data_IF_443118867650
#
_entry.id   IF_443118867650
#
_cell.length_a   1.000
_cell.length_b   1.000
_cell.length_c   1.000
_cell.angle_alpha   90.00
_cell.angle_beta   90.00
_cell.angle_gamma   90.00
#
_symmetry.space_group_name_H-M   'P 1'
#
loop_
_entity.id
_entity.type
_entity.pdbx_description
1 polymer ?
#
# COMPACT_ATOMS: atom_id res chain seq x y z
N UNK A 1 -23.69 6.73 70.02
CA UNK A 1 -23.01 8.11 69.07
C UNK A 1 -22.65 7.38 68.08
N UNK A 2 -23.74 7.94 66.75
CA UNK A 2 -22.71 7.94 65.42
C UNK A 2 -21.61 8.29 65.09
N UNK A 3 -20.79 7.59 64.82
CA UNK A 3 -19.26 8.50 64.39
C UNK A 3 -19.81 8.76 62.68
N UNK A 4 -19.59 10.09 62.80
CA UNK A 4 -19.92 10.44 61.32
C UNK A 4 -18.55 10.23 60.73
N UNK A 5 -19.03 9.36 59.42
CA UNK A 5 -17.24 8.98 59.31
C UNK A 5 -16.87 10.41 57.69
N UNK A 6 -15.98 11.06 58.41
CA UNK A 6 -15.70 11.89 57.83
C UNK A 6 -15.20 11.60 56.36
N UNK A 7 -15.89 11.49 54.93
CA UNK A 7 -14.92 11.05 53.73
C UNK A 7 -14.18 12.08 53.56
N UNK A 8 -12.93 11.68 53.31
CA UNK A 8 -11.60 12.78 52.86
C UNK A 8 -12.05 13.11 51.56
N UNK A 9 -11.94 14.64 51.09
CA UNK A 9 -12.27 15.35 49.75
C UNK A 9 -11.29 14.70 48.60
N UNK A 10 -10.04 14.95 49.19
CA UNK A 10 -8.75 14.90 48.73
C UNK A 10 -8.50 13.15 48.42
N UNK A 11 -9.06 11.90 49.11
CA UNK A 11 -9.07 11.23 49.00
C UNK A 11 -9.76 10.17 47.99
N UNK A 12 -11.34 11.06 47.89
CA UNK A 12 -12.32 10.86 46.48
C UNK A 12 -11.77 11.26 45.35
N UNK A 13 -11.04 13.05 45.00
CA UNK A 13 -10.82 13.16 43.97
C UNK A 13 -9.51 12.29 43.52
N UNK A 14 -8.35 12.09 44.40
CA UNK A 14 -7.30 11.27 44.04
C UNK A 14 -8.40 10.10 43.29
N UNK A 15 -9.36 9.45 43.85
CA UNK A 15 -9.87 8.04 43.11
C UNK A 15 -11.02 8.04 41.82
N UNK A 16 -11.38 9.11 41.57
CA UNK A 16 -11.58 9.68 40.16
C UNK A 16 -10.38 10.10 38.86
N UNK A 17 -9.79 10.46 39.62
CA UNK A 17 -8.22 10.89 38.58
C UNK A 17 -7.42 9.28 38.07
N UNK A 18 -7.90 8.41 38.64
CA UNK A 18 -7.17 7.15 38.76
C UNK A 18 -8.01 6.52 37.15
N UNK A 19 -8.86 6.37 36.62
CA UNK A 19 -9.43 5.80 35.96
C UNK A 19 -9.52 6.82 34.28
N UNK A 20 -9.45 8.08 34.71
CA UNK A 20 -8.97 8.79 34.26
C UNK A 20 -7.45 8.75 33.39
N UNK A 21 -6.06 8.80 34.03
CA UNK A 21 -4.95 8.19 33.92
C UNK A 21 -5.01 6.93 32.97
N UNK A 22 -5.53 5.60 33.42
CA UNK A 22 -5.66 4.13 32.84
C UNK A 22 -6.28 4.77 31.38
N UNK A 23 -7.37 5.52 31.42
CA UNK A 23 -7.67 5.55 30.14
C UNK A 23 -7.29 6.21 28.97
N UNK A 24 -6.10 7.12 29.55
CA UNK A 24 -5.18 8.02 28.82
C UNK A 24 -4.19 6.91 28.18
N UNK A 25 -3.51 6.06 29.54
CA UNK A 25 -2.51 5.42 29.06
C UNK A 25 -2.95 4.54 27.79
N UNK A 26 -4.33 4.06 27.82
CA UNK A 26 -4.59 2.82 26.85
C UNK A 26 -4.84 3.83 25.29
N UNK A 27 -4.73 4.76 25.34
CA UNK A 27 -5.16 5.34 23.93
C UNK A 27 -3.68 5.98 23.02
N UNK A 28 -3.09 6.02 23.65
CA UNK A 28 -1.50 5.80 23.21
C UNK A 28 -0.92 4.96 22.20
N UNK A 29 -1.48 3.82 22.67
CA UNK A 29 -1.12 2.33 21.32
C UNK A 29 -1.84 2.69 19.85
N UNK A 30 -2.49 3.71 20.00
CA UNK A 30 -3.31 3.80 18.41
C UNK A 30 -2.65 4.42 17.42
N UNK A 31 -1.30 5.07 17.56
CA UNK A 31 -0.38 6.17 16.99
C UNK A 31 0.40 4.83 15.74
N UNK A 32 0.67 3.95 16.26
CA UNK A 32 1.72 3.11 15.34
C UNK A 32 1.03 2.19 14.38
N UNK A 33 -0.21 2.05 14.26
CA UNK A 33 -0.67 1.48 13.27
C UNK A 33 -1.11 1.82 11.96
N UNK A 34 -0.38 3.09 11.45
CA UNK A 34 -1.00 3.93 10.45
C UNK A 34 0.58 3.51 9.54
N UNK A 35 0.28 2.18 8.85
CA UNK A 35 1.54 1.93 8.01
C UNK A 35 1.30 2.92 6.44
N UNK A 36 2.39 3.94 6.71
CA UNK A 36 2.59 4.71 5.28
C UNK A 36 2.97 4.09 4.21
N UNK A 37 1.69 3.76 3.28
CA UNK A 37 2.17 2.82 1.93
C UNK A 37 1.36 1.91 2.11
N UNK A 38 0.34 2.26 2.05
CA UNK A 38 -0.96 0.47 2.17
C UNK A 38 -1.24 0.17 0.27
N UNK A 39 -0.70 -0.64 -0.63
CA UNK A 39 0.00 -0.79 -2.01
C UNK A 39 -0.19 0.19 -2.70
N UNK A 40 -0.59 1.06 -1.83
CA UNK A 40 -0.82 2.65 -2.93
C UNK A 40 0.60 3.48 -3.36
N UNK A 41 1.76 3.54 -3.08
CA UNK A 41 2.73 3.85 -2.75
C UNK A 41 3.61 3.36 -3.41
N UNK A 42 3.80 2.31 -4.41
CA UNK A 42 5.28 1.38 -5.23
C UNK A 42 4.81 2.44 -6.86
N UNK A 43 5.95 3.28 -6.32
CA UNK A 43 5.95 3.75 -7.73
C UNK A 43 5.95 3.07 -9.12
N UNK A 44 6.10 3.51 -10.55
CA UNK A 44 6.37 3.22 -11.42
C UNK A 44 7.36 2.35 -10.94
N UNK A 45 7.16 1.03 -11.95
CA UNK A 45 7.67 -0.06 -12.32
C UNK A 45 8.51 -0.11 -13.90
N UNK A 46 9.28 -0.72 -14.42
CA UNK A 46 9.51 -0.82 -15.88
C UNK A 46 8.82 -2.35 -15.77
N UNK A 47 8.45 -2.86 -17.18
CA UNK A 47 8.45 -4.41 -17.72
C UNK A 47 9.30 -4.11 -18.82
N UNK A 48 10.30 -4.63 -18.82
CA UNK A 48 11.35 -4.52 -20.06
C UNK A 48 11.44 -6.71 -21.01
N UNK A 49 11.41 -6.58 -21.97
CA UNK A 49 11.73 -8.35 -22.46
C UNK A 49 12.67 -8.26 -24.53
N UNK A 50 11.98 -9.16 -24.43
CA UNK A 50 12.48 -8.92 -26.20
C UNK A 50 11.16 -10.03 -27.16
N UNK A 51 11.02 -9.33 -28.04
CA UNK A 51 9.68 -10.45 -29.16
C UNK A 51 10.95 -10.95 -29.89
N UNK A 52 11.02 -12.06 -30.33
CA UNK A 52 11.34 -13.16 -31.72
C UNK A 52 10.65 -13.61 -32.07
N UNK A 53 10.35 -13.86 -33.54
CA UNK A 53 9.76 -15.44 -34.18
C UNK A 53 10.07 -16.44 -33.37
N UNK A 54 9.18 -17.89 -33.52
CA UNK A 54 9.29 -18.90 -33.28
C UNK A 54 9.97 -20.03 -33.71
N UNK A 55 10.46 -19.56 -35.80
CA UNK A 55 10.78 -20.82 -36.23
C UNK A 55 12.31 -20.42 -36.50
N UNK A 56 13.07 -18.94 -36.31
CA UNK A 56 14.15 -18.72 -36.85
C UNK A 56 14.82 -17.93 -35.50
N UNK A 57 14.46 -17.44 -34.56
CA UNK A 57 14.42 -16.89 -33.44
C UNK A 57 15.21 -15.31 -33.93
N UNK A 58 14.70 -15.47 -34.83
CA UNK A 58 14.90 -13.69 -35.25
C UNK A 58 14.18 -12.39 -34.47
N UNK A 59 14.69 -11.11 -34.20
CA UNK A 59 14.34 -10.48 -32.93
C UNK A 59 13.03 -9.63 -34.06
N UNK A 60 12.00 -9.02 -33.53
CA UNK A 60 10.73 -8.70 -34.25
C UNK A 60 10.99 -7.39 -33.77
N UNK A 61 10.72 -6.59 -34.70
CA UNK A 61 11.49 -5.11 -34.84
C UNK A 61 9.61 -4.51 -34.97
N UNK A 62 9.15 -3.70 -34.59
CA UNK A 62 7.70 -3.04 -34.82
C UNK A 62 6.68 -3.53 -34.49
N UNK A 63 7.13 -4.61 -33.42
CA UNK A 63 6.09 -5.46 -32.69
C UNK A 63 5.35 -4.64 -31.82
N UNK A 64 4.33 -4.60 -31.72
CA UNK A 64 3.29 -3.97 -30.69
C UNK A 64 3.06 -4.99 -29.28
N UNK A 65 3.34 -4.12 -28.18
CA UNK A 65 2.86 -4.51 -26.74
C UNK A 65 1.55 -3.83 -26.47
N UNK A 66 0.80 -4.53 -25.95
CA UNK A 66 -0.59 -4.23 -24.95
C UNK A 66 -0.49 -4.75 -23.72
N UNK A 67 -0.43 -4.08 -22.88
CA UNK A 67 -0.73 -4.37 -21.09
C UNK A 67 -1.90 -3.74 -20.71
N UNK A 68 -2.81 -4.54 -20.57
CA UNK A 68 -4.13 -4.45 -19.74
C UNK A 68 -4.37 -4.92 -18.68
N UNK A 69 -4.62 -3.52 -17.65
CA UNK A 69 -4.63 -4.30 -16.17
C UNK A 69 -5.61 -5.30 -16.09
N UNK A 70 -5.80 -6.34 -15.33
CA UNK A 70 -6.95 -6.77 -14.93
C UNK A 70 -7.61 -6.48 -14.00
N UNK A 71 -7.43 -5.53 -13.00
CA UNK A 71 -8.03 -4.77 -12.09
C UNK A 71 -8.67 -3.86 -12.50
N UNK A 72 -8.72 -3.01 -13.71
CA UNK A 72 -9.43 -2.52 -14.69
C UNK A 72 -9.24 -2.15 -16.01
N UNK A 73 -9.87 -2.70 -16.62
CA UNK A 73 -9.61 -3.06 -18.13
C UNK A 73 -9.34 -1.99 -19.09
N UNK A 74 -10.08 -0.77 -18.60
CA UNK A 74 -9.90 0.24 -19.36
C UNK A 74 -8.29 1.41 -19.26
N UNK A 75 -7.86 0.48 -18.58
CA UNK A 75 -5.91 0.96 -18.00
C UNK A 75 -5.33 0.62 -19.11
N UNK A 76 -5.05 0.77 -20.24
CA UNK A 76 -4.56 0.07 -21.19
C UNK A 76 -3.12 0.80 -21.32
N UNK A 77 -1.98 0.16 -21.26
CA UNK A 77 -0.34 1.44 -21.90
C UNK A 77 -0.01 0.39 -22.45
N UNK A 78 1.28 0.25 -23.22
CA UNK A 78 2.20 -0.49 -23.95
C UNK A 78 3.16 0.16 -24.78
N UNK A 79 3.84 -0.33 -25.67
CA UNK A 79 5.19 0.10 -26.39
C UNK A 79 5.00 -0.64 -27.45
N UNK A 80 6.34 -0.45 -28.01
CA UNK A 80 6.59 -1.28 -29.40
C UNK A 80 7.83 -1.56 -29.30
N UNK A 81 8.43 -2.41 -29.69
CA UNK A 81 10.35 -3.06 -29.62
C UNK A 81 10.68 -2.19 -30.84
N UNK A 82 12.28 -2.53 -30.22
CA UNK A 82 13.54 -1.67 -31.25
C UNK A 82 13.54 -2.76 -32.57
N UNK A 83 14.63 -2.49 -33.30
CA UNK A 83 15.43 -2.96 -34.17
C UNK A 83 15.99 -4.17 -33.59
N UNK A 84 16.08 -4.43 -32.47
CA UNK A 84 16.70 -5.99 -31.83
C UNK A 84 15.47 -6.50 -30.89
N UNK A 85 14.55 -6.26 -31.20
CA UNK A 85 12.85 -6.94 -30.63
C UNK A 85 12.81 -6.60 -29.44
N UNK A 86 13.75 -5.59 -28.85
CA UNK A 86 13.18 -5.03 -27.28
C UNK A 86 12.46 -4.15 -26.84
N UNK A 87 11.48 -4.34 -26.22
CA UNK A 87 10.58 -3.24 -25.26
C UNK A 87 11.02 -3.14 -23.90
N UNK A 88 10.24 -1.52 -23.40
CA UNK A 88 10.65 -1.22 -22.33
C UNK A 88 9.19 -0.10 -21.58
N UNK A 89 8.50 -0.98 -21.60
CA UNK A 89 7.27 -0.20 -20.83
C UNK A 89 7.00 0.27 -19.22
N UNK A 90 7.02 1.54 -19.25
CA UNK A 90 7.07 1.79 -17.79
C UNK A 90 5.13 1.55 -17.14
N UNK A 91 4.74 1.31 -16.12
CA UNK A 91 3.41 1.17 -15.73
C UNK A 91 3.80 1.25 -14.37
N UNK A 92 2.32 1.40 -13.25
CA UNK A 92 2.09 0.78 -11.92
C UNK A 92 2.38 -0.64 -11.95
N UNK A 93 2.19 -0.82 -10.49
CA UNK A 93 2.81 -2.53 -10.14
C UNK A 93 1.30 -2.31 -10.24
N UNK A 94 1.03 -4.10 -10.73
CA UNK A 94 -0.82 -4.73 -10.84
C UNK A 94 -0.15 -6.30 -11.51
N UNK A 95 -1.61 -6.70 -11.37
CA UNK A 95 -1.40 -7.79 -12.90
C UNK A 95 -2.17 -7.33 -13.53
N UNK A 96 -1.57 -7.88 -14.99
CA UNK A 96 -1.94 -7.40 -16.56
C UNK A 96 -1.96 -8.63 -17.58
N UNK A 97 -2.94 -8.41 -18.33
CA UNK A 97 -3.13 -9.29 -19.40
C UNK A 97 -1.48 -8.87 -20.96
N UNK A 98 -1.17 -9.67 -21.06
CA UNK A 98 -0.21 -9.23 -22.42
C UNK A 98 -0.68 -10.32 -23.69
#
# INVERSE_FOLDING_TARGET
>A
RKKKNERNPKTDLMRQLYPLLLLLTLSFNYIYSQRPGGERERGPIIISGKVVDKDDNLPLEYATLVLQSVNNPDKITGGITDIDGNFQVETTPGKYNI
#
